data_IF_498990160744
#
_entry.id   IF_498990160744
#
_cell.length_a   1.000
_cell.length_b   1.000
_cell.length_c   1.000
_cell.angle_alpha   90.00
_cell.angle_beta   90.00
_cell.angle_gamma   90.00
#
_symmetry.space_group_name_H-M   'P 1'
#
loop_
_entity.id
_entity.type
_entity.pdbx_description
1 polymer ?
#
# COMPACT_ATOMS: atom_id res chain seq x y z
N UNK A 1 11.38 -10.92 28.96
CA UNK A 1 9.93 -11.13 28.37
C UNK A 1 9.02 -10.16 29.07
N UNK A 2 8.32 -9.10 28.38
CA UNK A 2 8.04 -8.45 28.73
C UNK A 2 6.62 -8.29 28.89
N UNK A 3 6.55 -7.96 29.97
CA UNK A 3 4.89 -8.14 30.44
C UNK A 3 3.74 -8.03 29.18
N UNK A 4 3.92 -6.83 28.68
CA UNK A 4 2.71 -6.83 27.62
C UNK A 4 3.23 -7.71 26.58
N UNK A 5 4.15 -8.75 26.24
CA UNK A 5 4.26 -9.24 25.23
C UNK A 5 3.43 -10.59 25.98
N UNK A 6 3.51 -10.95 26.95
CA UNK A 6 2.97 -12.21 27.52
C UNK A 6 1.45 -11.88 28.05
N UNK A 7 0.46 -11.02 28.38
CA UNK A 7 -0.56 -10.64 27.74
C UNK A 7 -1.15 -10.79 26.48
N UNK A 8 -0.46 -10.20 25.34
CA UNK A 8 -0.47 -10.66 24.17
C UNK A 8 -0.66 -11.98 23.46
N UNK A 9 0.23 -12.87 24.47
CA UNK A 9 0.47 -14.43 23.82
C UNK A 9 -0.72 -14.94 24.62
N UNK A 10 -1.05 -14.72 26.00
CA UNK A 10 -1.97 -14.93 26.29
C UNK A 10 -3.74 -14.99 25.52
N UNK A 11 -3.90 -14.06 25.00
CA UNK A 11 -5.02 -13.49 24.35
C UNK A 11 -5.24 -14.32 22.45
N UNK A 12 -3.94 -14.32 21.99
CA UNK A 12 -3.71 -15.32 20.65
C UNK A 12 -3.74 -16.72 21.00
N UNK A 13 -4.45 -17.22 20.98
CA UNK A 13 -5.00 -19.05 20.65
C UNK A 13 -3.95 -19.55 19.20
N UNK A 14 -3.74 -19.28 18.21
CA UNK A 14 -2.95 -19.53 17.24
C UNK A 14 -1.89 -19.42 16.67
N UNK A 15 -0.84 -20.58 16.87
CA UNK A 15 0.61 -20.44 16.73
C UNK A 15 0.73 -20.16 15.14
N UNK A 16 1.80 -19.06 15.28
CA UNK A 16 1.82 -18.60 14.14
C UNK A 16 3.76 -19.09 14.46
N UNK A 17 4.71 -18.95 13.34
CA UNK A 17 6.22 -19.35 13.69
C UNK A 17 6.57 -17.71 13.97
N UNK A 18 5.83 -16.80 13.49
CA UNK A 18 6.48 -15.17 14.30
C UNK A 18 5.91 -14.76 15.27
N UNK A 19 7.11 -13.69 15.70
CA UNK A 19 6.61 -13.51 17.39
C UNK A 19 5.43 -12.61 17.00
N UNK A 20 4.19 -13.12 17.83
CA UNK A 20 2.66 -13.00 18.23
C UNK A 20 2.65 -11.14 18.42
N UNK A 21 3.67 -10.98 19.17
CA UNK A 21 3.43 -9.35 19.78
C UNK A 21 3.62 -8.72 18.54
N UNK A 22 4.94 -8.65 18.01
CA UNK A 22 4.91 -7.71 16.87
C UNK A 22 3.86 -7.59 15.47
N UNK A 23 2.73 -7.98 15.13
CA UNK A 23 1.59 -7.80 14.65
C UNK A 23 0.90 -6.80 15.36
N UNK A 24 0.46 -7.09 16.23
CA UNK A 24 -0.64 -6.13 17.38
C UNK A 24 0.78 -4.80 17.05
N UNK A 25 1.37 -4.46 17.56
CA UNK A 25 2.23 -3.62 18.15
C UNK A 25 2.68 -2.96 16.20
N UNK A 26 2.76 -3.67 15.39
CA UNK A 26 2.65 -3.21 14.23
C UNK A 26 1.03 -2.37 13.99
N UNK A 27 -0.38 -3.27 14.24
CA UNK A 27 -1.48 -2.51 13.56
C UNK A 27 -1.88 -1.69 14.62
N UNK A 28 -0.87 -1.07 16.31
CA UNK A 28 -1.43 -0.29 17.31
C UNK A 28 -0.47 1.47 16.38
N UNK A 29 0.71 0.79 16.00
CA UNK A 29 1.77 1.93 15.44
C UNK A 29 1.10 2.28 13.95
N UNK A 30 -0.15 1.86 13.34
CA UNK A 30 -0.74 2.10 12.02
C UNK A 30 -1.43 2.51 12.36
N UNK A 31 -2.42 2.25 14.12
CA UNK A 31 -3.56 3.11 14.42
C UNK A 31 -3.30 4.02 14.53
N UNK A 32 -2.47 4.79 15.86
CA UNK A 32 -2.10 5.74 16.22
C UNK A 32 -1.40 6.73 15.11
N UNK A 33 -0.44 6.46 14.53
CA UNK A 33 0.02 7.59 13.78
C UNK A 33 -0.96 7.61 11.92
N UNK A 34 -2.15 6.98 12.04
CA UNK A 34 -2.82 6.79 10.58
C UNK A 34 -2.20 6.53 9.44
N UNK A 35 -1.20 5.73 9.67
CA UNK A 35 -0.42 5.15 8.34
C UNK A 35 -0.80 5.16 7.19
N UNK A 36 -2.54 4.74 6.77
CA UNK A 36 -2.85 4.26 5.73
C UNK A 36 -3.49 5.47 5.45
N UNK A 37 -4.19 6.34 6.16
CA UNK A 37 -4.60 7.57 5.57
C UNK A 37 -3.72 8.41 5.11
N UNK A 38 -2.35 8.65 5.67
CA UNK A 38 -1.55 9.05 4.86
C UNK A 38 -0.86 8.86 3.96
N UNK A 39 -0.50 7.41 4.05
CA UNK A 39 0.04 6.96 2.30
C UNK A 39 -1.37 6.75 1.24
N UNK A 40 -2.87 6.46 1.63
CA UNK A 40 -3.74 7.30 0.59
C UNK A 40 -3.89 8.50 -0.06
N UNK A 41 -3.47 9.39 0.65
CA UNK A 41 -3.44 11.37 0.89
C UNK A 41 -2.13 11.34 -0.19
N UNK A 42 -0.98 10.76 0.50
CA UNK A 42 0.01 11.16 -0.03
C UNK A 42 0.63 10.90 -1.61
N UNK A 43 -0.04 9.74 -2.13
CA UNK A 43 -0.29 9.04 -3.28
C UNK A 43 -0.66 9.88 -4.34
N UNK A 44 -2.02 10.30 -3.58
CA UNK A 44 -3.00 11.16 -4.51
C UNK A 44 -2.49 12.56 -4.85
N UNK A 45 -1.69 13.18 -4.16
CA UNK A 45 -1.06 14.57 -3.83
C UNK A 45 0.38 14.29 -4.26
N UNK A 46 1.45 13.31 -4.05
CA UNK A 46 2.16 13.26 -5.09
C UNK A 46 1.55 13.44 -6.74
N UNK A 47 0.73 12.37 -6.88
CA UNK A 47 0.57 12.15 -8.58
C UNK A 47 -0.31 13.73 -9.15
N UNK A 48 -0.94 14.21 -8.14
CA UNK A 48 -1.08 15.66 -8.87
C UNK A 48 -0.57 16.68 -8.73
N UNK A 49 1.11 16.90 -8.05
CA UNK A 49 1.71 17.65 -8.03
C UNK A 49 2.63 16.98 -9.41
N UNK A 50 2.77 16.05 -9.42
CA UNK A 50 4.39 15.40 -10.47
C UNK A 50 3.51 16.04 -11.80
N UNK A 51 4.34 16.76 -12.75
CA UNK A 51 4.42 16.83 -14.27
C UNK A 51 4.30 15.21 -15.10
N UNK A 52 3.57 15.55 -16.43
CA UNK A 52 3.89 13.83 -17.07
C UNK A 52 4.78 13.65 -17.49
N UNK A 53 5.54 12.92 -17.62
CA UNK A 53 6.52 12.18 -17.57
C UNK A 53 7.37 11.46 -15.94
N UNK A 54 6.27 12.52 -15.41
CA UNK A 54 7.30 12.26 -13.75
C UNK A 54 7.39 11.03 -13.21
N UNK A 55 8.10 10.89 -12.01
CA UNK A 55 8.09 9.19 -11.99
C UNK A 55 7.76 9.87 -10.06
N UNK A 56 6.70 8.33 -9.76
CA UNK A 56 6.48 8.21 -8.36
C UNK A 56 7.08 6.96 -8.12
N UNK A 57 7.85 6.83 -7.21
CA UNK A 57 8.97 5.68 -6.55
C UNK A 57 8.18 5.46 -4.98
N UNK A 58 8.10 4.60 -4.59
CA UNK A 58 7.43 4.42 -3.33
C UNK A 58 7.87 3.12 -2.43
N UNK A 59 8.60 2.62 -1.33
CA UNK A 59 8.65 1.90 -0.94
C UNK A 59 8.10 1.55 0.49
N UNK A 60 7.94 0.10 0.73
CA UNK A 60 7.03 -0.18 1.36
C UNK A 60 7.76 -1.63 2.45
N UNK A 61 7.51 -1.08 3.64
CA UNK A 61 8.12 -2.11 4.49
C UNK A 61 7.03 -3.40 5.18
N UNK A 62 6.03 -3.25 4.80
CA UNK A 62 4.62 -4.52 5.13
C UNK A 62 3.88 -4.52 4.33
N UNK A 63 3.39 -5.42 4.08
CA UNK A 63 1.92 -6.29 3.50
C UNK A 63 0.98 -4.87 2.69
N UNK A 64 0.18 -4.36 4.32
CA UNK A 64 -0.62 -3.77 3.62
C UNK A 64 -0.58 -2.65 2.85
N UNK A 65 0.31 -1.34 3.31
CA UNK A 65 0.91 -0.86 2.58
C UNK A 65 1.16 -1.13 0.95
N UNK A 66 2.10 -2.34 0.79
CA UNK A 66 2.59 -2.78 -0.29
C UNK A 66 1.19 -3.22 -1.30
N UNK A 67 -0.13 -3.83 -0.57
CA UNK A 67 -1.59 -3.62 -1.04
C UNK A 67 -1.67 -2.52 -1.76
N UNK A 68 -1.67 -1.27 -0.81
CA UNK A 68 -2.52 -0.30 -1.16
C UNK A 68 -1.37 0.01 -2.59
N UNK A 69 0.03 0.80 -2.42
CA UNK A 69 0.45 0.70 -4.00
C UNK A 69 0.30 0.03 -4.92
N UNK A 70 0.66 -1.43 -4.72
CA UNK A 70 0.20 -1.95 -6.08
C UNK A 70 -1.32 -2.03 -6.75
N UNK A 71 -2.40 -1.48 -5.98
CA UNK A 71 -3.58 -1.45 -6.11
C UNK A 71 -3.71 0.11 -6.72
N UNK A 72 -2.98 0.86 -6.08
CA UNK A 72 -3.19 2.17 -6.63
C UNK A 72 -2.24 2.48 -8.05
N UNK A 73 -0.66 1.97 -8.70
CA UNK A 73 -0.80 1.45 -9.52
C UNK A 73 -1.36 0.56 -10.53
N UNK A 74 -1.27 -0.05 -10.34
CA UNK A 74 -2.57 -1.15 -11.27
C UNK A 74 -3.70 -0.87 -11.86
N UNK A 75 -5.00 -0.34 -10.93
CA UNK A 75 -5.96 0.16 -11.00
C UNK A 75 -6.07 1.24 -12.14
N UNK A 76 -4.95 2.42 -12.39
CA UNK A 76 -4.97 3.21 -13.07
C UNK A 76 -4.15 3.47 -13.93
N UNK A 77 -2.73 2.07 -14.81
CA UNK A 77 -2.18 2.06 -15.37
C UNK A 77 -2.58 1.07 -16.32
N UNK A 78 -4.18 -0.20 -16.34
CA UNK A 78 -4.27 -0.84 -17.00
C UNK A 78 -5.48 -0.21 -17.43
N UNK A 79 -5.74 -0.75 -19.00
CA UNK A 79 -7.04 -0.31 -19.57
C UNK A 79 -7.91 -1.90 -19.41
N UNK A 80 -9.08 -1.16 -18.73
CA UNK A 80 -9.74 -2.87 -18.38
C UNK A 80 -10.49 -3.17 -19.78
N UNK A 81 -9.84 -4.04 -20.36
CA UNK A 81 -10.80 -5.13 -21.40
C UNK A 81 -12.18 -4.83 -21.16
N UNK A 82 -12.64 -4.30 -21.37
CA UNK A 82 -14.24 -5.34 -21.60
C UNK A 82 -14.33 -6.57 -21.77
N UNK A 83 -15.35 -7.44 -21.56
CA UNK A 83 -15.24 -8.39 -21.71
C UNK A 83 -15.73 -8.92 -23.06
N UNK A 84 -14.95 -10.05 -23.83
CA UNK A 84 -14.97 -9.92 -25.25
C UNK A 84 -15.93 -10.05 -25.67
N UNK A 85 -17.22 -10.22 -25.33
CA UNK A 85 -18.64 -9.94 -25.42
C UNK A 85 -19.17 -8.78 -25.50
N UNK A 86 -18.70 -7.64 -25.07
CA UNK A 86 -18.97 -6.26 -25.30
C UNK A 86 -18.51 -5.16 -26.19
N UNK A 87 -19.40 -4.55 -26.83
CA UNK A 87 -18.98 -3.90 -27.77
C UNK A 87 -17.73 -2.97 -27.34
N UNK A 88 -16.65 -2.55 -28.17
CA UNK A 88 -15.44 -2.06 -27.95
C UNK A 88 -15.38 -0.16 -27.31
N UNK A 89 -16.60 0.11 -26.50
CA UNK A 89 -16.47 1.46 -25.80
C UNK A 89 -16.23 1.93 -24.95
N UNK A 90 -15.35 2.72 -24.87
CA UNK A 90 -14.71 3.87 -23.78
C UNK A 90 -13.44 2.93 -23.35
N UNK A 91 -12.78 3.63 -23.94
CA UNK A 91 -10.99 3.48 -24.00
C UNK A 91 -10.48 4.46 -22.79
N UNK A 92 -10.44 3.26 -21.57
CA UNK A 92 -10.38 3.91 -20.00
C UNK A 92 -8.78 4.53 -20.20
N UNK A 93 -8.44 5.65 -20.32
CA UNK A 93 -7.67 6.29 -20.30
C UNK A 93 -6.67 5.77 -19.35
N UNK A 94 -5.03 5.71 -19.70
CA UNK A 94 -4.04 5.25 -18.64
C UNK A 94 -3.35 6.59 -18.00
N UNK A 95 -3.48 6.70 -16.98
CA UNK A 95 -2.68 7.60 -16.36
C UNK A 95 -1.21 7.08 -15.44
N UNK A 96 -0.98 5.98 -15.68
CA UNK A 96 0.27 5.60 -15.62
C UNK A 96 0.74 5.08 -16.34
N UNK A 97 1.96 4.67 -16.69
CA UNK A 97 2.69 3.18 -17.42
C UNK A 97 3.15 2.90 -16.35
N UNK A 98 3.07 1.57 -16.14
CA UNK A 98 4.01 1.08 -15.18
C UNK A 98 5.08 -0.47 -15.74
N UNK A 99 6.40 -0.22 -15.77
CA UNK A 99 7.05 -0.75 -16.12
C UNK A 99 7.14 -2.58 -15.85
N UNK A 100 7.25 -1.93 -14.41
CA UNK A 100 7.27 -3.48 -14.22
C UNK A 100 6.13 -4.08 -13.22
N UNK A 101 5.49 -4.75 -13.20
CA UNK A 101 4.38 -5.42 -12.43
C UNK A 101 5.19 -5.65 -10.82
N UNK A 102 6.08 -6.73 -10.87
CA UNK A 102 6.63 -6.91 -9.40
C UNK A 102 7.28 -5.66 -8.75
N UNK A 103 7.29 -6.01 -7.36
CA UNK A 103 8.14 -4.97 -6.54
C UNK A 103 9.64 -5.21 -6.99
N UNK A 104 10.58 -4.42 -7.07
CA UNK A 104 12.08 -4.29 -6.65
C UNK A 104 12.03 -4.78 -5.46
N UNK A 105 12.71 -6.14 -5.29
CA UNK A 105 13.12 -6.23 -3.61
C UNK A 105 14.68 -6.21 -3.59
N UNK A 106 15.59 -5.88 -2.14
CA UNK A 106 16.96 -6.01 -1.96
C UNK A 106 17.63 -7.13 -2.45
N UNK A 107 18.80 -6.86 -2.53
CA UNK A 107 19.70 -8.42 -3.06
C UNK A 107 20.18 -8.66 -1.49
N UNK A 108 20.39 -10.12 -1.65
CA UNK A 108 20.91 -10.77 -0.48
C UNK A 108 22.23 -10.03 0.14
N UNK A 109 23.27 -9.45 -0.69
CA UNK A 109 24.76 -7.83 -0.38
C UNK A 109 23.97 -6.92 0.60
N UNK A 110 22.83 -6.44 0.07
CA UNK A 110 21.97 -5.60 0.64
C UNK A 110 21.14 -5.73 2.11
N UNK A 111 20.82 -6.96 2.19
CA UNK A 111 20.20 -7.57 3.60
C UNK A 111 21.20 -7.67 4.30
N UNK A 112 22.96 -8.29 3.97
CA UNK A 112 23.58 -8.50 4.97
C UNK A 112 24.33 -6.99 5.21
N UNK A 113 24.15 -6.12 4.43
CA UNK A 113 24.77 -4.75 5.34
C UNK A 113 23.89 -4.19 5.98
N UNK A 114 22.78 -4.15 5.22
CA UNK A 114 21.79 -3.90 6.17
C UNK A 114 20.07 -4.72 6.38
N UNK A 115 20.13 -5.48 7.32
CA UNK A 115 19.26 -6.28 7.20
C UNK A 115 17.78 -6.03 7.76
N UNK A 116 17.25 -4.46 8.04
CA UNK A 116 15.75 -4.06 8.41
C UNK A 116 15.60 -3.71 6.51
N UNK A 117 16.54 -4.21 5.71
CA UNK A 117 16.08 -3.99 4.21
C UNK A 117 15.04 -5.12 4.18
N UNK A 118 15.32 -6.24 4.27
CA UNK A 118 14.47 -7.79 4.09
C UNK A 118 13.25 -7.91 3.64
N UNK A 119 12.39 -6.53 4.35
CA UNK A 119 11.11 -6.62 4.12
C UNK A 119 10.82 -5.33 2.71
N UNK A 120 11.92 -4.79 2.54
CA UNK A 120 11.65 -3.52 1.58
C UNK A 120 10.65 -3.87 0.67
N UNK A 121 10.41 -3.32 -0.19
CA UNK A 121 9.65 -3.38 -1.68
C UNK A 121 9.23 -2.15 -1.98
N UNK A 122 10.24 -1.89 -3.27
CA UNK A 122 10.02 -0.79 -4.15
C UNK A 122 9.08 -0.88 -5.35
N UNK A 123 8.10 -0.28 -5.34
CA UNK A 123 7.27 0.25 -6.77
C UNK A 123 7.41 1.26 -7.42
N UNK A 124 7.61 1.56 -8.48
CA UNK A 124 7.52 2.69 -9.50
C UNK A 124 6.50 2.57 -10.56
N UNK A 125 6.08 4.10 -11.16
CA UNK A 125 5.24 4.32 -12.34
C UNK A 125 5.41 5.76 -12.25
N UNK A 126 5.46 5.81 -14.07
CA UNK A 126 5.52 6.88 -14.29
C UNK A 126 3.95 7.28 -15.08
N UNK A 127 3.76 9.00 -14.72
CA UNK A 127 2.52 9.23 -14.29
C UNK A 127 2.67 9.63 -16.24
N UNK A 128 1.31 9.13 -17.07
CA UNK A 128 0.87 9.80 -18.30
C UNK A 128 0.34 10.55 -18.61
N UNK A 129 -0.40 10.83 -17.70
CA UNK A 129 -1.89 11.91 -18.05
C UNK A 129 -2.45 12.82 -16.52
N UNK A 130 -2.60 14.00 -16.78
CA UNK A 130 -3.44 14.57 -15.62
C UNK A 130 -4.78 13.97 -15.29
N UNK A 131 -5.72 14.72 -14.61
CA UNK A 131 -7.30 14.47 -14.36
C UNK A 131 -7.77 13.48 -13.80
N UNK A 132 -7.19 12.57 -13.25
CA UNK A 132 -7.42 10.81 -12.35
C UNK A 132 -8.46 11.09 -11.51
N UNK A 133 -9.80 10.45 -11.70
CA UNK A 133 -10.26 10.34 -10.64
C UNK A 133 -10.07 8.70 -9.43
N UNK A 134 -9.50 9.55 -8.52
CA UNK A 134 -9.19 8.84 -7.14
C UNK A 134 -10.57 8.20 -6.25
N UNK A 135 -12.07 8.57 -6.64
CA UNK A 135 -13.06 8.15 -5.69
C UNK A 135 -12.50 7.03 -5.35
N UNK A 136 -12.71 5.63 -6.42
CA UNK A 136 -12.75 4.58 -6.80
C UNK A 136 -11.74 3.45 -5.79
N UNK A 137 -10.03 4.27 -6.06
CA UNK A 137 -9.21 4.32 -4.90
C UNK A 137 -9.54 4.25 -3.40
N UNK A 138 -9.93 5.55 -3.00
CA UNK A 138 -10.69 5.85 -1.40
C UNK A 138 -11.08 4.64 -1.16
N UNK A 139 -12.42 4.79 -1.67
CA UNK A 139 -13.30 3.22 -1.45
C UNK A 139 -12.91 2.29 -1.18
N UNK A 140 -12.13 1.82 -2.26
CA UNK A 140 -12.02 0.66 -1.80
C UNK A 140 -11.04 0.37 -0.39
N UNK A 141 -10.15 1.07 -0.07
CA UNK A 141 -10.06 1.09 1.50
C UNK A 141 -10.35 1.90 2.72
N UNK A 142 -11.81 2.58 2.24
CA UNK A 142 -12.41 3.08 3.27
C UNK A 142 -12.59 2.47 4.47
N UNK A 143 -12.68 1.29 4.73
CA UNK A 143 -12.17 0.12 6.21
C UNK A 143 -11.19 0.48 6.77
N UNK A 144 -10.35 0.78 6.03
CA UNK A 144 -9.32 0.90 6.84
C UNK A 144 -8.88 2.19 7.54
N UNK A 145 -9.68 2.67 6.81
CA UNK A 145 -9.35 4.84 7.22
C UNK A 145 -10.38 4.87 8.46
N UNK A 146 -11.48 3.76 8.54
CA UNK A 146 -12.89 3.91 9.26
C UNK A 146 -12.28 3.58 10.24
N UNK A 147 -11.38 2.31 10.53
CA UNK A 147 -10.82 1.79 11.86
C UNK A 147 -9.82 2.96 12.37
N UNK A 148 -8.69 3.76 11.54
CA UNK A 148 -8.30 4.66 11.80
C UNK A 148 -8.49 5.35 12.70
N UNK A 149 -9.98 6.06 11.90
CA UNK A 149 -10.87 7.53 12.61
C UNK A 149 -11.84 6.34 14.07
N UNK A 150 -11.78 5.26 14.17
CA UNK A 150 -12.22 5.25 16.00
C UNK A 150 -11.83 6.35 16.70
N UNK A 151 -13.04 6.57 17.58
CA UNK A 151 -12.55 7.39 18.62
C UNK A 151 -13.27 6.59 19.39
N UNK A 152 -12.24 6.09 20.33
CA UNK A 152 -12.55 5.17 21.90
C UNK A 152 -12.83 6.48 23.00
N UNK A 153 -14.03 6.70 23.17
CA UNK A 153 -14.73 7.80 23.97
C UNK A 153 -14.50 7.08 25.42
N UNK A 154 -13.55 7.13 26.19
CA UNK A 154 -13.61 6.87 27.28
C UNK A 154 -14.10 7.43 28.61
#
# INVERSE_FOLDING_TARGET
MCIRDRIIEGVKKKKSGKNKSTKVFQALRIFVNKEITELIHGLIKAYNILPIGGVIAVVTFHSIEDKIVKFFFKEYSEVKNSSRYLPKSISTKKYFNLPQKKPITPSSSEININPPSRSAKLRFAYKLENGCNFKKFVSNFNYLQDIENLNFDA
#
